data_IF_162468958565
#
_entry.id   IF_162468958565
#
_cell.length_a   1.000
_cell.length_b   1.000
_cell.length_c   1.000
_cell.angle_alpha   90.00
_cell.angle_beta   90.00
_cell.angle_gamma   90.00
#
_symmetry.space_group_name_H-M   'P 1'
#
loop_
_entity.id
_entity.type
_entity.pdbx_description
1 polymer ?
#
# COMPACT_ATOMS: atom_id res chain seq x y z
N UNK A 1 10.90 -9.95 -4.40
CA UNK A 1 9.33 -8.98 -4.59
C UNK A 1 8.25 -10.04 -4.30
N UNK A 2 7.23 -9.82 -3.38
CA UNK A 2 6.22 -10.50 -3.03
C UNK A 2 5.54 -10.51 -3.99
N UNK A 3 5.23 -9.56 -4.62
CA UNK A 3 3.92 -9.37 -6.00
C UNK A 3 4.41 -9.86 -7.15
N UNK A 4 5.94 -10.23 -7.34
CA UNK A 4 6.42 -11.05 -8.21
C UNK A 4 6.42 -12.35 -8.63
N UNK A 5 6.34 -12.96 -7.12
CA UNK A 5 6.01 -14.20 -7.28
C UNK A 5 4.46 -14.79 -7.67
N UNK A 6 3.47 -13.55 -7.57
CA UNK A 6 1.78 -14.26 -8.02
C UNK A 6 1.98 -14.53 -9.07
N UNK A 7 2.72 -13.55 -9.89
CA UNK A 7 2.63 -14.08 -11.79
C UNK A 7 3.00 -15.29 -11.84
N UNK A 8 3.82 -15.75 -11.50
CA UNK A 8 4.17 -17.24 -11.41
C UNK A 8 3.07 -18.29 -10.81
N UNK A 9 1.67 -17.48 -10.55
CA UNK A 9 0.55 -18.50 -9.99
C UNK A 9 -0.74 -18.67 -11.45
N UNK A 10 -0.87 -20.09 -12.20
CA UNK A 10 -1.37 -20.12 -12.48
C UNK A 10 -2.79 -19.09 -12.92
N UNK A 11 -3.58 -18.16 -13.98
CA UNK A 11 -4.25 -17.41 -13.76
C UNK A 11 -4.50 -15.77 -12.83
N UNK A 12 -2.88 -15.60 -12.84
CA UNK A 12 -2.65 -14.63 -12.57
C UNK A 12 -1.59 -13.92 -13.77
N UNK A 13 -1.81 -12.00 -14.11
CA UNK A 13 -0.93 -12.32 -15.49
C UNK A 13 -1.15 -10.59 -15.48
N UNK A 14 -0.15 -10.10 -15.55
CA UNK A 14 0.32 -8.57 -16.18
C UNK A 14 -0.01 -8.54 -17.35
N UNK A 15 -0.96 -7.58 -17.95
CA UNK A 15 -1.18 -6.96 -19.04
C UNK A 15 -0.05 -6.73 -20.20
N UNK A 16 1.04 -5.95 -19.69
CA UNK A 16 2.06 -5.45 -19.87
C UNK A 16 3.29 -5.51 -19.14
N UNK A 17 4.68 -5.46 -19.57
CA UNK A 17 5.54 -5.13 -19.08
C UNK A 17 5.70 -3.81 -18.41
N UNK A 18 4.45 -2.59 -18.71
CA UNK A 18 4.26 -1.71 -18.31
C UNK A 18 3.40 -1.54 -17.04
N UNK A 19 2.53 -2.31 -17.26
CA UNK A 19 1.19 -2.73 -16.25
C UNK A 19 1.47 -2.76 -15.20
N UNK A 20 1.09 -1.87 -13.73
CA UNK A 20 1.46 -2.41 -12.86
C UNK A 20 0.49 -3.18 -11.80
N UNK A 21 -0.57 -3.39 -12.57
CA UNK A 21 -1.84 -4.26 -12.04
C UNK A 21 -1.43 -5.28 -11.98
N UNK A 22 -2.35 -6.32 -10.76
CA UNK A 22 -2.65 -7.83 -11.26
C UNK A 22 -3.64 -8.38 -12.00
N UNK A 23 -3.62 -8.86 -12.55
CA UNK A 23 -4.79 -9.44 -13.51
C UNK A 23 -5.27 -10.89 -12.78
N UNK A 24 -6.12 -11.26 -12.04
CA UNK A 24 -6.76 -12.53 -11.44
C UNK A 24 -7.67 -12.87 -12.42
N UNK A 25 -7.65 -14.13 -12.93
CA UNK A 25 -8.75 -14.54 -13.57
C UNK A 25 -9.03 -13.42 -14.63
N UNK A 26 -8.51 -12.63 -15.56
CA UNK A 26 -9.02 -11.87 -16.20
C UNK A 26 -9.88 -10.64 -15.91
N UNK A 27 -9.79 -10.62 -14.73
CA UNK A 27 -10.37 -9.41 -13.73
C UNK A 27 -9.37 -8.07 -13.95
N UNK A 28 -10.10 -6.76 -14.13
CA UNK A 28 -8.62 -5.60 -13.86
C UNK A 28 -8.07 -5.57 -12.69
N UNK A 29 -7.23 -4.82 -12.23
CA UNK A 29 -6.63 -4.39 -11.00
C UNK A 29 -7.72 -3.91 -10.13
N UNK A 30 -8.19 -2.83 -10.39
CA UNK A 30 -9.20 -2.57 -9.47
C UNK A 30 -10.56 -3.03 -9.27
N UNK A 31 -10.60 -4.54 -9.43
CA UNK A 31 -11.51 -5.56 -8.98
C UNK A 31 -10.57 -6.47 -7.66
N UNK A 32 -9.90 -6.46 -7.80
CA UNK A 32 -9.06 -6.93 -6.69
C UNK A 32 -8.90 -6.03 -5.92
N UNK A 33 -8.92 -7.25 -5.07
CA UNK A 33 -8.32 -6.38 -3.25
C UNK A 33 -6.62 -6.68 -3.24
N UNK A 34 -6.43 -5.55 -2.35
CA UNK A 34 -4.87 -6.15 -1.94
C UNK A 34 -4.51 -4.95 -0.85
N UNK A 35 -3.91 -5.94 0.15
CA UNK A 35 -3.94 -4.95 1.61
C UNK A 35 -3.28 -5.48 2.62
N UNK A 36 -3.36 -4.95 3.96
CA UNK A 36 -2.69 -5.04 4.71
C UNK A 36 -3.71 -5.42 5.60
N UNK A 37 -3.88 -6.55 6.59
CA UNK A 37 -4.53 -7.67 7.87
C UNK A 37 -6.06 -6.92 7.37
N UNK A 38 -6.91 -7.13 5.89
CA UNK A 38 -8.05 -6.46 5.72
C UNK A 38 -8.19 -5.38 5.30
N UNK A 39 -7.04 -4.61 5.46
CA UNK A 39 -7.31 -3.13 5.46
C UNK A 39 -6.55 -2.44 3.71
N UNK A 40 -7.34 -1.79 3.19
CA UNK A 40 -6.88 -1.98 1.53
C UNK A 40 -6.05 -1.47 1.39
N UNK A 41 -5.11 -1.27 0.23
CA UNK A 41 -3.80 -0.48 -0.23
C UNK A 41 -4.09 0.00 -1.42
N UNK A 42 -4.53 1.18 -1.67
CA UNK A 42 -5.29 1.62 -3.13
C UNK A 42 -4.18 1.05 -4.32
N UNK A 43 -2.69 1.89 -4.33
CA UNK A 43 -1.81 1.18 -5.28
C UNK A 43 -0.68 0.66 -4.46
N UNK A 44 -0.75 -0.71 -5.15
CA UNK A 44 0.59 -1.68 -4.04
C UNK A 44 1.69 -2.10 -4.79
N UNK A 45 2.09 -0.83 -5.56
CA UNK A 45 3.38 -0.76 -6.38
C UNK A 45 4.05 0.57 -6.98
N UNK A 46 5.16 0.19 -6.90
CA UNK A 46 6.10 1.65 -7.50
C UNK A 46 6.60 1.33 -8.01
N UNK A 47 7.60 2.41 -8.89
CA UNK A 47 8.24 2.12 -10.76
C UNK A 47 7.20 1.66 -11.45
N UNK A 48 6.22 2.16 -11.55
CA UNK A 48 5.09 1.05 -12.72
C UNK A 48 4.67 0.06 -12.89
N UNK A 49 4.83 -1.02 -11.21
CA UNK A 49 5.06 -1.99 -11.28
C UNK A 49 5.50 -2.66 -10.89
N UNK A 50 7.24 -2.28 -11.28
CA UNK A 50 8.55 -3.14 -10.96
C UNK A 50 9.20 -3.30 -9.94
N UNK A 51 8.48 -2.93 -8.49
CA UNK A 51 8.44 -3.13 -7.23
C UNK A 51 7.26 -3.06 -6.31
N UNK A 52 6.60 -3.78 -5.67
CA UNK A 52 5.73 -3.94 -4.89
C UNK A 52 6.03 -3.25 -3.68
N UNK A 53 4.85 -2.28 -2.95
CA UNK A 53 4.72 -1.49 -2.00
C UNK A 53 5.26 -2.25 -0.40
N UNK A 54 5.26 -3.92 -0.70
CA UNK A 54 5.27 -4.68 0.27
C UNK A 54 6.86 -5.07 0.61
N UNK A 55 7.39 -5.20 1.44
CA UNK A 55 8.48 -5.43 2.16
C UNK A 55 8.63 -6.85 2.81
N UNK A 56 8.85 -7.96 2.48
CA UNK A 56 8.64 -9.18 2.00
C UNK A 56 8.92 -10.19 3.63
N UNK A 57 10.27 -9.03 4.19
CA UNK A 57 10.34 -9.50 5.72
C UNK A 57 10.28 -8.83 6.98
N UNK A 58 9.15 -7.90 6.13
CA UNK A 58 7.77 -7.03 7.23
C UNK A 58 6.70 -8.30 7.72
N UNK A 59 6.44 -9.19 6.94
CA UNK A 59 5.26 -9.91 7.00
C UNK A 59 5.83 -11.64 6.76
N UNK A 60 4.71 -12.14 7.40
CA UNK A 60 4.59 -13.72 7.89
C UNK A 60 4.11 -14.23 6.26
N UNK A 61 3.46 -13.55 5.70
CA UNK A 61 2.72 -14.69 4.89
C UNK A 61 1.87 -13.64 4.15
N UNK A 62 1.94 -14.27 2.72
CA UNK A 62 1.04 -13.53 1.76
C UNK A 62 -0.08 -14.55 1.23
N UNK A 63 -1.33 -14.13 1.38
CA UNK A 63 -2.45 -15.35 0.92
C UNK A 63 -3.30 -14.53 0.16
N UNK A 64 -3.21 -15.83 -0.76
CA UNK A 64 -3.82 -15.23 -2.16
C UNK A 64 -4.76 -16.04 -2.17
N UNK A 65 -6.23 -15.54 -3.01
CA UNK A 65 -7.97 -16.10 -3.43
C UNK A 65 -8.02 -15.96 -4.60
N UNK A 66 -7.66 -16.94 -5.29
CA UNK A 66 -8.40 -16.20 -6.88
C UNK A 66 -9.97 -16.20 -7.09
N UNK A 67 -10.87 -17.03 -6.02
CA UNK A 67 -12.32 -16.72 -5.92
C UNK A 67 -12.13 -15.61 -4.65
N UNK A 68 -13.24 -14.57 -5.49
CA UNK A 68 -13.70 -13.43 -4.69
C UNK A 68 -14.17 -13.50 -3.84
N UNK A 69 -15.20 -14.99 -3.70
CA UNK A 69 -16.03 -15.09 -2.54
C UNK A 69 -16.21 -15.32 -1.24
N UNK A 70 -15.14 -14.56 -0.66
CA UNK A 70 -15.44 -14.41 0.69
C UNK A 70 -16.00 -13.16 1.70
N UNK A 71 -16.96 -14.00 2.20
CA UNK A 71 -17.57 -12.72 2.68
C UNK A 71 -17.48 -11.67 3.88
N UNK A 72 -15.56 -12.06 4.12
CA UNK A 72 -15.14 -10.70 4.38
C UNK A 72 -14.71 -9.88 3.64
N UNK A 73 -14.65 -9.96 2.50
CA UNK A 73 -13.94 -8.86 1.35
C UNK A 73 -15.16 -8.82 0.62
N UNK A 74 -16.39 -8.06 0.52
CA UNK A 74 -17.49 -7.53 0.08
C UNK A 74 -17.16 -6.51 -0.74
N UNK A 75 -18.21 -6.10 -1.71
CA UNK A 75 -17.65 -5.75 -3.28
C UNK A 75 -16.06 -5.71 -3.85
N UNK A 76 -15.82 -6.82 -4.15
CA UNK A 76 -14.37 -7.34 -4.89
C UNK A 76 -14.95 -8.50 -5.72
N UNK A 77 -14.86 -8.05 -7.08
CA UNK A 77 -15.50 -9.38 -7.99
C UNK A 77 -14.05 -9.93 -8.58
N UNK A 78 -13.16 -9.58 -8.37
CA UNK A 78 -11.67 -10.15 -8.53
C UNK A 78 -11.10 -10.99 -7.34
N UNK A 79 -9.60 -11.31 -7.65
CA UNK A 79 -8.61 -11.46 -6.12
C UNK A 79 -8.69 -11.10 -5.30
N UNK A 80 -8.15 -11.19 -4.21
CA UNK A 80 -7.73 -11.02 -2.83
C UNK A 80 -6.20 -11.39 -2.75
N UNK A 81 -5.65 -10.72 -2.71
CA UNK A 81 -3.82 -10.37 -2.13
C UNK A 81 -3.76 -9.67 -0.83
N UNK A 82 -3.73 -10.76 0.25
CA UNK A 82 -3.48 -9.78 1.30
C UNK A 82 -2.49 -10.52 2.04
N UNK A 83 -1.73 -9.03 2.61
CA UNK A 83 -0.72 -9.34 3.44
C UNK A 83 -0.73 -9.65 4.99
N UNK A 84 -0.21 -10.52 5.17
CA UNK A 84 -0.12 -10.97 6.74
C UNK A 84 0.71 -10.65 7.69
N UNK A 85 0.59 -10.02 8.97
CA UNK A 85 1.61 -9.95 10.06
C UNK A 85 1.78 -11.04 10.49
N UNK A 86 2.84 -10.94 11.58
CA UNK A 86 3.45 -12.17 12.51
C UNK A 86 2.75 -12.41 13.56
N UNK A 87 1.87 -13.59 13.53
CA UNK A 87 0.94 -13.66 14.69
C UNK A 87 1.62 -13.57 16.08
N UNK A 88 3.29 -14.10 15.61
CA UNK A 88 3.60 -14.45 17.14
C UNK A 88 4.22 -13.18 17.70
N UNK A 89 4.11 -13.03 19.56
CA UNK A 89 4.93 -12.00 19.84
C UNK A 89 6.85 -12.35 19.22
N UNK A 90 7.44 -11.39 18.83
CA UNK A 90 9.51 -11.65 18.59
C UNK A 90 9.29 -11.62 20.58
N UNK A 91 10.08 -12.77 20.69
CA UNK A 91 11.01 -13.16 21.96
C UNK A 91 12.88 -12.58 21.97
N UNK A 92 12.66 -12.86 20.47
CA UNK A 92 14.39 -12.40 20.61
C UNK A 92 14.12 -10.84 19.95
N UNK A 93 15.76 -10.21 19.43
CA UNK A 93 16.09 -9.59 18.89
C UNK A 93 16.59 -9.99 17.46
N UNK A 94 15.93 -9.90 16.24
CA UNK A 94 16.44 -9.97 15.25
C UNK A 94 16.35 -9.71 13.98
N UNK A 95 16.99 -9.42 12.48
CA UNK A 95 16.55 -8.11 11.95
C UNK A 95 17.71 -8.53 10.67
N UNK A 96 17.45 -8.20 9.49
CA UNK A 96 17.99 -8.22 8.40
C UNK A 96 18.50 -6.43 7.80
N UNK A 97 19.46 -6.47 6.92
CA UNK A 97 20.06 -5.34 6.09
C UNK A 97 20.55 -5.99 4.61
N UNK A 98 19.17 -5.72 3.54
CA UNK A 98 19.74 -6.36 2.59
C UNK A 98 20.06 -4.99 1.31
N UNK A 99 21.33 -5.04 0.95
CA UNK A 99 21.34 -3.74 -0.36
C UNK A 99 21.59 -4.37 -1.47
N UNK A 100 20.76 -3.73 -2.23
CA UNK A 100 20.96 -4.48 -3.73
C UNK A 100 21.11 -3.18 -4.76
N UNK A 101 21.50 -3.50 -5.90
CA UNK A 101 21.79 -2.40 -7.32
C UNK A 101 20.67 -1.07 -7.18
N UNK A 102 19.27 -1.35 -6.57
CA UNK A 102 18.16 -0.46 -7.29
C UNK A 102 18.02 0.36 -5.91
N UNK A 103 17.78 -0.58 -4.61
CA UNK A 103 17.23 -0.49 -3.20
C UNK A 103 17.98 -1.03 -2.45
N UNK A 104 17.93 -0.28 -1.06
CA UNK A 104 18.29 -1.43 0.10
C UNK A 104 17.01 -1.21 1.00
N UNK A 105 16.86 -2.17 1.93
CA UNK A 105 15.36 -1.99 3.14
C UNK A 105 16.27 -3.14 4.26
N UNK A 106 15.71 -2.48 5.41
CA UNK A 106 16.07 -2.89 6.54
C UNK A 106 15.04 -3.71 7.65
N UNK A 107 15.05 -4.56 7.89
CA UNK A 107 13.65 -5.04 9.19
C UNK A 107 14.07 -5.21 10.13
N UNK A 108 13.56 -5.01 11.49
CA UNK A 108 14.51 -5.04 13.01
C UNK A 108 13.12 -5.97 13.62
N UNK A 109 13.32 -7.25 14.51
CA UNK A 109 12.46 -7.62 15.48
C UNK A 109 13.11 -7.58 16.81
N UNK A 110 11.77 -7.17 17.18
CA UNK A 110 12.43 -6.52 18.94
C UNK A 110 11.47 -7.03 19.82
N UNK A 111 12.01 -7.40 21.27
CA UNK A 111 11.11 -8.03 21.96
C UNK A 111 10.61 -6.31 23.16
N UNK A 112 9.65 -6.45 23.43
CA UNK A 112 9.27 -4.95 24.33
C UNK A 112 8.71 -5.82 25.86
N UNK A 113 9.70 -6.27 26.16
CA UNK A 113 9.18 -7.37 27.55
C UNK A 113 8.70 -8.49 26.81
N UNK A 114 7.97 -9.20 28.21
CA UNK A 114 7.56 -10.81 27.86
C UNK A 114 6.27 -10.95 26.98
N UNK A 115 5.70 -9.84 26.93
CA UNK A 115 4.42 -9.59 26.36
C UNK A 115 4.13 -8.86 25.17
N UNK A 116 5.11 -7.77 24.24
CA UNK A 116 4.68 -7.19 23.48
C UNK A 116 6.09 -7.49 22.46
N UNK A 117 6.07 -6.81 21.52
CA UNK A 117 7.24 -6.44 20.64
C UNK A 117 6.68 -5.81 19.45
N UNK A 118 7.93 -5.13 19.03
CA UNK A 118 8.14 -4.40 17.81
C UNK A 118 8.60 -4.83 16.21
N UNK A 119 8.01 -4.46 15.31
CA UNK A 119 8.25 -4.83 13.93
C UNK A 119 8.86 -3.54 13.17
N UNK A 120 9.72 -3.53 12.37
CA UNK A 120 9.97 -2.00 11.98
C UNK A 120 10.62 -2.24 10.37
N UNK A 121 10.24 -1.76 9.76
CA UNK A 121 11.01 -2.19 8.47
C UNK A 121 10.97 -0.60 7.47
N UNK A 122 12.38 -0.66 6.94
CA UNK A 122 11.91 0.34 5.86
C UNK A 122 12.95 0.13 4.32
N UNK A 123 12.81 0.67 3.44
CA UNK A 123 13.31 0.74 1.85
C UNK A 123 12.84 1.85 1.51
N UNK A 124 14.45 1.93 0.59
CA UNK A 124 14.02 3.22 -0.25
C UNK A 124 14.88 2.83 -1.65
N UNK A 125 14.67 3.52 -2.61
CA UNK A 125 15.58 3.31 -3.81
C UNK A 125 16.11 4.42 -4.33
N UNK A 126 17.86 4.36 -4.39
CA UNK A 126 18.33 5.43 -4.44
C UNK A 126 19.01 5.61 -6.27
N UNK A 127 17.90 4.88 -7.22
CA UNK A 127 18.14 5.14 -8.52
C UNK A 127 18.98 6.21 -9.13
N UNK A 128 18.83 7.74 -9.02
CA UNK A 128 19.36 8.51 -8.82
C UNK A 128 20.83 8.56 -9.08
N UNK A 129 20.97 8.76 -7.41
CA UNK A 129 22.12 8.60 -6.95
C UNK A 129 23.29 7.54 -8.28
N UNK A 130 23.03 6.15 -7.95
CA UNK A 130 24.21 5.48 -8.86
C UNK A 130 23.65 5.32 -10.51
N UNK A 131 22.58 6.02 -11.13
CA UNK A 131 22.08 6.07 -12.58
C UNK A 131 21.93 6.87 -13.00
N UNK A 132 21.36 8.25 -12.18
CA UNK A 132 21.02 9.45 -12.30
C UNK A 132 21.86 10.37 -14.02
N UNK A 133 22.92 9.76 -13.94
CA UNK A 133 23.75 10.41 -15.45
C UNK A 133 23.68 9.49 -16.71
N UNK A 134 23.14 8.05 -15.86
CA UNK A 134 22.71 7.28 -17.17
C UNK A 134 21.26 7.15 -17.47
N UNK A 135 20.59 7.79 -16.71
CA UNK A 135 19.09 8.05 -17.14
C UNK A 135 18.87 9.27 -17.69
N UNK A 136 19.13 9.53 -19.62
CA UNK A 136 18.92 10.29 -20.13
C UNK A 136 18.37 9.36 -21.11
N UNK A 137 16.90 10.37 -21.66
CA UNK A 137 15.97 10.34 -22.53
C UNK A 137 16.33 11.20 -23.63
N UNK A 138 16.31 11.85 -24.48
CA UNK A 138 16.28 12.94 -25.75
C UNK A 138 16.68 13.89 -25.23
N UNK A 139 17.90 14.11 -24.21
CA UNK A 139 17.98 15.45 -23.57
C UNK A 139 17.22 15.72 -22.54
N UNK A 140 16.73 14.61 -22.01
CA UNK A 140 16.22 14.87 -20.62
C UNK A 140 16.36 13.92 -19.93
N UNK A 141 15.93 14.68 -18.24
CA UNK A 141 17.00 14.16 -17.18
C UNK A 141 15.85 13.22 -16.00
N UNK A 142 15.82 12.04 -16.35
CA UNK A 142 14.92 10.95 -15.54
C UNK A 142 15.00 10.56 -14.16
N UNK A 143 14.43 10.41 -13.09
CA UNK A 143 14.70 11.11 -11.49
C UNK A 143 13.19 10.25 -11.30
N UNK A 144 14.01 8.78 -10.81
CA UNK A 144 13.25 8.37 -9.72
C UNK A 144 13.88 7.92 -8.68
N UNK A 145 12.63 7.93 -7.40
CA UNK A 145 13.28 7.39 -6.04
C UNK A 145 11.79 7.15 -5.41
N UNK A 146 11.82 6.00 -4.84
CA UNK A 146 10.53 6.04 -3.43
C UNK A 146 11.21 5.13 -2.52
N UNK A 147 10.07 5.28 -1.29
CA UNK A 147 10.70 4.88 -0.03
C UNK A 147 9.14 4.59 0.93
N UNK A 148 9.51 3.44 1.51
CA UNK A 148 8.37 2.67 2.64
C UNK A 148 8.60 2.76 3.73
N UNK A 149 8.13 2.63 5.03
CA UNK A 149 8.31 2.51 6.11
C UNK A 149 6.93 1.44 6.60
N UNK A 150 7.36 0.60 7.68
CA UNK A 150 6.18 -0.51 8.05
C UNK A 150 7.02 -0.32 9.57
N UNK A 151 5.33 -0.52 10.35
CA UNK A 151 5.87 -0.49 11.79
C UNK A 151 4.54 -1.32 12.31
N UNK A 152 5.27 -2.09 12.89
CA UNK A 152 3.81 -3.23 13.71
C UNK A 152 4.18 -3.18 15.39
N UNK A 153 2.89 -2.91 16.10
CA UNK A 153 3.25 -2.97 17.86
C UNK A 153 2.23 -4.22 17.89
N UNK A 154 2.56 -5.23 18.56
CA UNK A 154 1.89 -6.71 19.16
C UNK A 154 1.60 -6.35 20.84
N UNK A 155 1.00 -6.51 21.54
CA UNK A 155 0.85 -7.32 22.89
C UNK A 155 -0.47 -7.63 23.12
N UNK A 156 0.00 -8.95 23.97
CA UNK A 156 -0.98 -9.48 25.09
C UNK A 156 -1.07 -9.51 26.43
N UNK A 157 -2.47 -9.32 26.26
CA UNK A 157 -3.22 -9.05 27.15
C UNK A 157 -3.45 -10.10 27.99
N UNK A 158 -3.17 -10.52 29.29
CA UNK A 158 -3.21 -11.63 29.46
C UNK A 158 -3.21 -13.25 28.74
N UNK A 159 -3.47 -13.61 28.77
CA UNK A 159 -3.25 -15.23 27.91
C UNK A 159 -4.17 -14.58 26.58
N UNK A 160 -5.16 -14.53 26.56
CA UNK A 160 -6.44 -14.43 25.85
C UNK A 160 -6.77 -13.06 24.70
N UNK A 161 -6.72 -12.38 24.96
CA UNK A 161 -6.22 -10.77 24.45
C UNK A 161 -4.63 -10.36 23.66
N UNK A 162 -4.98 -9.79 22.20
CA UNK A 162 -4.50 -9.36 21.55
C UNK A 162 -4.39 -7.79 20.81
N UNK A 163 -3.45 -7.13 21.15
CA UNK A 163 -3.71 -5.75 20.63
C UNK A 163 -2.33 -5.77 19.54
N UNK A 164 -2.92 -5.52 18.17
CA UNK A 164 -2.17 -5.33 17.00
C UNK A 164 -2.02 -3.47 16.85
N UNK A 165 -0.94 -2.54 16.70
CA UNK A 165 -1.29 -2.10 15.78
C UNK A 165 -0.06 -1.73 14.77
N UNK A 166 -0.75 -1.44 13.38
CA UNK A 166 0.19 -1.63 12.33
C UNK A 166 0.14 -0.36 11.42
N UNK A 167 1.05 0.38 11.09
CA UNK A 167 1.18 1.64 10.50
C UNK A 167 1.95 1.08 9.12
N UNK A 168 1.80 1.71 7.65
CA UNK A 168 2.38 1.84 6.37
C UNK A 168 2.79 3.02 5.68
N UNK A 169 3.58 3.54 5.23
CA UNK A 169 3.97 4.84 4.67
C UNK A 169 4.31 4.63 3.44
N UNK A 170 4.19 4.55 1.90
CA UNK A 170 4.99 4.33 0.99
C UNK A 170 4.96 5.99 -0.07
N UNK A 171 5.59 6.58 -0.48
CA UNK A 171 5.79 7.49 -1.41
C UNK A 171 6.68 7.11 -2.37
N UNK A 172 6.39 7.59 -3.63
CA UNK A 172 7.22 7.76 -4.90
C UNK A 172 7.26 9.43 -5.44
N UNK A 173 8.01 9.35 -5.94
CA UNK A 173 8.61 10.45 -6.94
C UNK A 173 9.25 10.11 -8.34
N UNK A 174 8.63 10.77 -9.14
CA UNK A 174 9.13 10.50 -10.81
C UNK A 174 8.92 11.52 -10.94
N UNK A 175 10.53 12.38 -11.86
CA UNK A 175 10.72 13.97 -12.61
C UNK A 175 11.57 13.21 -13.69
N UNK A 176 10.45 13.65 -15.04
CA UNK A 176 11.24 14.02 -16.39
C UNK A 176 11.30 15.36 -16.39
N UNK A 177 12.96 16.13 -16.52
CA UNK A 177 13.03 17.24 -16.85
C UNK A 177 13.93 18.12 -18.09
N UNK A 178 14.15 18.72 -18.50
CA UNK A 178 14.55 19.00 -20.13
C UNK A 178 15.76 19.89 -19.18
N UNK A 179 17.04 19.23 -20.11
CA UNK A 179 18.59 20.24 -19.30
C UNK A 179 18.18 21.62 -19.91
N UNK A 180 17.67 22.58 -21.09
CA UNK A 180 17.79 23.75 -21.79
C UNK A 180 16.68 24.34 -21.06
N UNK A 181 15.42 23.55 -20.75
CA UNK A 181 13.96 24.66 -20.33
C UNK A 181 13.69 24.01 -19.01
N UNK A 182 12.44 24.59 -18.35
CA UNK A 182 12.16 24.21 -17.05
C UNK A 182 10.95 23.73 -17.11
N UNK A 183 10.83 23.18 -18.50
CA UNK A 183 9.97 22.02 -19.16
C UNK A 183 9.87 20.72 -18.54
N UNK A 184 8.83 20.11 -17.82
CA UNK A 184 8.90 18.98 -17.54
C UNK A 184 7.62 18.51 -16.85
N UNK A 185 7.71 17.08 -16.50
CA UNK A 185 7.02 16.17 -16.04
C UNK A 185 7.01 15.36 -14.61
N UNK A 186 6.30 15.79 -14.00
CA UNK A 186 6.43 14.71 -12.40
C UNK A 186 5.39 14.41 -12.32
N UNK A 187 5.35 13.15 -11.44
CA UNK A 187 4.47 12.42 -10.86
C UNK A 187 4.95 11.72 -9.47
N UNK A 188 3.81 11.89 -8.34
CA UNK A 188 3.85 11.97 -7.22
C UNK A 188 3.33 10.97 -7.02
N UNK A 189 3.23 10.04 -6.11
CA UNK A 189 2.08 8.74 -5.36
C UNK A 189 2.59 8.81 -3.86
N UNK A 190 1.64 7.84 -3.37
CA UNK A 190 1.72 7.36 -1.60
C UNK A 190 0.87 7.18 -1.37
N UNK A 191 1.12 5.97 -0.64
CA UNK A 191 0.05 5.29 0.29
C UNK A 191 0.67 5.62 1.91
N UNK A 192 -0.86 5.49 2.52
CA UNK A 192 -0.88 5.60 4.07
C UNK A 192 -1.66 4.88 4.62
N UNK A 193 -1.36 4.20 5.61
CA UNK A 193 -2.50 3.11 6.46
C UNK A 193 -2.26 2.95 8.18
N UNK A 194 -2.93 3.04 8.50
CA UNK A 194 -3.11 2.90 9.98
C UNK A 194 -3.77 2.01 10.34
N UNK A 195 -3.65 1.14 11.13
CA UNK A 195 -5.25 0.06 11.78
C UNK A 195 -4.90 -0.11 13.17
N UNK A 196 -5.61 -0.44 13.75
CA UNK A 196 -5.50 -0.98 15.52
C UNK A 196 -6.67 -2.39 15.59
N UNK A 197 -6.33 -3.21 15.48
CA UNK A 197 -7.05 -4.73 15.78
C UNK A 197 -6.83 -5.40 17.52
N UNK A 198 -8.00 -5.19 17.94
CA UNK A 198 -8.07 -6.08 19.36
C UNK A 198 -8.89 -7.63 18.77
N UNK A 199 -7.63 -8.55 20.02
CA UNK A 199 -8.59 -10.13 19.12
C UNK A 199 -8.69 -10.79 20.52
N UNK A 200 -9.96 -11.00 21.03
CA UNK A 200 -10.00 -11.90 22.38
C UNK A 200 -10.50 -13.12 21.24
N UNK A 201 -9.70 -14.52 22.28
CA UNK A 201 -10.11 -15.61 21.99
C UNK A 201 -10.60 -15.80 23.36
N UNK A 202 -11.99 -16.33 22.91
CA UNK A 202 -12.68 -17.50 23.91
C UNK A 202 -12.01 -18.68 24.23
N UNK A 203 -11.81 -19.62 23.28
CA UNK A 203 -11.18 -20.79 22.80
C UNK A 203 -10.26 -20.91 21.39
N UNK A 204 -9.86 -21.89 21.53
CA UNK A 204 -9.03 -22.62 20.39
C UNK A 204 -9.96 -22.34 19.17
N UNK A 205 -11.01 -22.37 19.11
CA UNK A 205 -12.42 -22.43 18.17
C UNK A 205 -13.29 -21.62 18.27
N UNK A 206 -13.35 -20.69 19.16
CA UNK A 206 -13.90 -18.69 19.34
C UNK A 206 -13.61 -17.94 20.03
N UNK A 207 -13.53 -17.07 18.76
CA UNK A 207 -12.58 -15.66 18.68
C UNK A 207 -13.16 -14.54 18.42
N UNK A 208 -13.11 -13.47 18.76
CA UNK A 208 -13.92 -12.14 18.36
C UNK A 208 -12.80 -11.04 18.06
N UNK A 209 -12.96 -10.44 16.86
CA UNK A 209 -11.88 -9.24 16.70
C UNK A 209 -12.55 -8.24 16.47
N UNK A 210 -12.28 -6.94 16.20
CA UNK A 210 -12.29 -5.23 16.28
C UNK A 210 -11.22 -4.78 15.80
N UNK A 211 -11.39 -3.94 14.54
CA UNK A 211 -10.39 -3.01 13.92
C UNK A 211 -10.84 -2.29 13.20
N UNK A 212 -10.04 -1.02 13.97
CA UNK A 212 -10.51 0.17 13.25
C UNK A 212 -9.47 0.58 12.42
N UNK A 213 -9.62 1.62 11.42
CA UNK A 213 -8.44 1.63 10.41
C UNK A 213 -8.83 2.99 9.79
N UNK A 214 -7.61 3.67 9.29
CA UNK A 214 -7.43 4.64 8.09
C UNK A 214 -6.56 4.11 7.01
N UNK A 215 -6.68 4.15 5.72
CA UNK A 215 -6.08 4.19 4.64
C UNK A 215 -6.24 5.34 3.57
N UNK A 216 -5.79 5.80 3.12
CA UNK A 216 -5.20 6.80 2.25
C UNK A 216 -4.27 6.62 0.98
N UNK A 217 -4.55 6.90 -0.25
CA UNK A 217 -3.60 7.29 -1.14
C UNK A 217 -3.60 8.66 -2.04
N UNK A 218 -2.87 9.21 -2.44
CA UNK A 218 -2.95 10.75 -3.31
C UNK A 218 -1.68 10.27 -4.42
N UNK A 219 -2.41 11.08 -5.28
CA UNK A 219 -1.49 11.02 -7.15
C UNK A 219 -1.98 12.60 -7.18
N UNK A 220 -0.64 13.04 -8.01
CA UNK A 220 -0.43 14.25 -8.65
C UNK A 220 0.71 14.11 -9.31
N UNK A 221 -0.01 14.27 -10.58
CA UNK A 221 0.76 14.71 -12.05
C UNK A 221 1.11 16.34 -11.99
N UNK A 222 1.92 16.84 -12.00
CA UNK A 222 2.53 18.14 -13.16
C UNK A 222 3.03 17.48 -14.03
N UNK A 223 2.41 18.69 -15.12
CA UNK A 223 3.09 19.05 -16.14
C UNK A 223 3.56 20.91 -16.29
N UNK A 224 4.58 20.84 -16.68
CA UNK A 224 5.01 22.55 -16.64
C UNK A 224 5.54 22.59 -18.55
N UNK A 225 4.97 23.53 -19.26
CA UNK A 225 5.57 23.79 -20.77
C UNK A 225 5.29 25.25 -20.55
N UNK A 226 6.49 25.40 -21.00
CA UNK A 226 6.95 27.52 -20.73
C UNK A 226 6.17 28.04 -19.78
N UNK A 227 5.63 29.21 -20.02
CA UNK A 227 4.79 29.25 -19.21
C UNK A 227 3.58 28.97 -18.60
N UNK A 228 2.75 28.05 -19.16
CA UNK A 228 1.81 26.84 -18.48
C UNK A 228 2.52 25.46 -17.72
N UNK A 229 1.53 26.05 -16.58
CA UNK A 229 1.76 24.48 -15.67
C UNK A 229 0.47 23.82 -15.36
N UNK A 230 0.05 22.77 -15.71
CA UNK A 230 -1.01 21.54 -15.24
C UNK A 230 -0.75 20.74 -13.77
N UNK A 231 -1.55 20.60 -12.91
CA UNK A 231 -1.56 20.17 -11.78
C UNK A 231 -3.38 19.36 -11.88
N UNK A 232 -2.99 17.98 -11.75
CA UNK A 232 -3.68 16.89 -11.79
C UNK A 232 -3.44 16.23 -10.85
N UNK A 233 -4.08 16.77 -9.49
CA UNK A 233 -4.20 15.99 -8.05
C UNK A 233 -5.25 15.21 -8.15
N UNK A 234 -5.16 13.61 -7.65
CA UNK A 234 -6.04 12.96 -6.73
C UNK A 234 -6.36 12.28 -5.11
N UNK A 235 -6.87 12.07 -5.32
CA UNK A 235 -7.11 11.21 -3.57
C UNK A 235 -7.83 10.66 -3.16
N UNK A 236 -7.99 9.33 -2.70
CA UNK A 236 -8.77 8.85 -1.83
C UNK A 236 -8.57 8.64 -0.13
N UNK A 237 -9.59 8.89 0.46
CA UNK A 237 -8.85 8.16 1.98
C UNK A 237 -10.30 7.52 2.64
N UNK A 238 -10.59 6.71 3.51
CA UNK A 238 -11.18 5.85 4.13
C UNK A 238 -10.56 5.75 5.51
N UNK A 239 -11.79 5.93 6.48
CA UNK A 239 -11.82 5.21 7.93
C UNK A 239 -12.89 4.67 7.67
N UNK A 240 -12.79 3.32 8.33
CA UNK A 240 -13.26 1.73 8.49
C UNK A 240 -13.87 1.58 9.62
N UNK A 241 -14.29 0.58 10.01
CA UNK A 241 -14.18 -0.17 11.41
C UNK A 241 -15.01 -1.79 10.76
N UNK A 242 -14.13 -2.83 11.31
CA UNK A 242 -14.43 -4.65 11.07
C UNK A 242 -14.94 -4.50 12.42
N UNK A 243 -15.43 -5.59 12.30
CA UNK A 243 -15.95 -6.76 13.79
C UNK A 243 -16.40 -8.09 12.99
N UNK A 244 -15.64 -9.05 13.97
CA UNK A 244 -15.68 -10.49 13.87
C UNK A 244 -15.83 -11.06 14.40
N UNK A 245 -16.60 -12.11 14.48
CA UNK A 245 -16.64 -13.41 15.70
C UNK A 245 -16.76 -14.51 14.76
N UNK A 246 -15.71 -15.43 15.33
CA UNK A 246 -15.21 -16.77 14.62
C UNK A 246 -15.74 -17.87 15.43
N UNK A 247 -16.82 -18.73 15.42
CA UNK A 247 -16.56 -19.64 15.68
C UNK A 247 -16.62 -21.08 15.10
N UNK A 248 -15.98 -21.98 15.45
CA UNK A 248 -15.42 -23.01 15.10
C UNK A 248 -16.25 -23.59 13.55
N UNK A 249 -17.59 -23.35 12.53
CA UNK A 249 -17.92 -23.80 11.43
C UNK A 249 -18.90 -22.16 11.31
N UNK A 250 -18.98 -21.11 12.25
CA UNK A 250 -19.75 -20.13 11.61
C UNK A 250 -18.75 -19.07 11.55
N UNK A 251 -18.60 -17.90 10.78
CA UNK A 251 -17.94 -16.49 11.14
C UNK A 251 -18.93 -15.73 10.71
N UNK A 252 -19.11 -14.67 11.27
CA UNK A 252 -19.90 -13.54 11.07
C UNK A 252 -19.44 -12.75 11.44
N UNK A 253 -19.48 -11.18 10.64
CA UNK A 253 -18.89 -9.80 10.99
C UNK A 253 -19.70 -9.03 10.04
N UNK A 254 -19.39 -7.83 10.26
CA UNK A 254 -19.78 -6.64 10.53
C UNK A 254 -18.85 -5.87 9.50
N UNK A 255 -18.59 -5.01 8.82
CA UNK A 255 -17.45 -3.86 8.11
C UNK A 255 -18.49 -2.34 8.22
N UNK A 256 -17.85 -1.40 8.26
CA UNK A 256 -18.40 -0.20 7.52
C UNK A 256 -17.15 0.67 7.25
N UNK A 257 -17.43 1.39 6.01
CA UNK A 257 -16.60 2.70 6.04
C UNK A 257 -16.85 3.83 5.38
N UNK A 258 -16.17 4.93 5.78
CA UNK A 258 -16.50 6.55 5.45
C UNK A 258 -15.53 6.79 4.00
N UNK A 259 -15.28 6.50 2.87
CA UNK A 259 -14.91 7.32 2.10
C UNK A 259 -14.91 8.37 1.13
N UNK A 260 -13.63 9.44 1.48
CA UNK A 260 -13.36 10.87 1.11
C UNK A 260 -12.62 10.59 -0.67
N UNK A 261 -13.16 10.99 -1.66
CA UNK A 261 -12.78 10.42 -2.73
C UNK A 261 -12.97 12.07 -3.83
N UNK A 262 -11.46 12.83 -4.10
CA UNK A 262 -11.02 13.64 -5.04
C UNK A 262 -10.77 12.84 -6.50
N UNK A 263 -11.77 12.95 -6.85
CA UNK A 263 -11.02 12.39 -8.74
C UNK A 263 -10.27 13.69 -9.52
N UNK A 264 -9.32 12.99 -10.08
CA UNK A 264 -8.47 13.48 -10.70
C UNK A 264 -9.41 14.98 -11.41
N UNK A 265 -8.65 16.08 -11.06
CA UNK A 265 -9.30 17.38 -12.36
C UNK A 265 -8.09 18.24 -12.27
N UNK A 266 -8.31 18.42 -13.58
CA UNK A 266 -7.09 19.82 -14.26
C UNK A 266 -7.56 20.92 -13.40
N UNK A 267 -6.18 21.81 -12.76
CA UNK A 267 -5.25 22.84 -12.13
C UNK A 267 -4.80 23.01 -13.11
N UNK A 268 -5.17 24.71 -13.51
CA UNK A 268 -4.04 25.09 -14.94
C UNK A 268 -3.85 26.54 -14.15
N UNK A 269 -2.24 26.84 -14.01
CA UNK A 269 -2.25 27.90 -14.32
C UNK A 269 -1.12 28.88 -15.44
N UNK A 270 -1.39 30.12 -15.81
CA UNK A 270 -0.88 30.64 -16.41
C UNK A 270 -0.20 32.12 -15.54
N UNK A 271 1.17 32.48 -16.32
CA UNK A 271 1.54 33.75 -15.35
C UNK A 271 0.45 34.73 -14.66
N UNK A 272 -0.38 34.62 -15.29
CA UNK A 272 -1.57 35.84 -15.22
C UNK A 272 -2.43 35.05 -14.49
N UNK A 273 -3.13 34.06 -14.58
CA UNK A 273 -4.49 33.42 -14.29
C UNK A 273 -4.49 32.08 -14.15
N UNK A 274 -4.88 31.90 -12.65
CA UNK A 274 -4.87 29.96 -11.99
C UNK A 274 -6.61 29.54 -12.07
N UNK A 275 -6.62 28.81 -12.61
CA UNK A 275 -7.93 28.18 -12.06
C UNK A 275 -7.80 26.97 -11.72
N UNK A 276 -8.46 26.76 -10.25
CA UNK A 276 -8.44 25.35 -9.43
C UNK A 276 -9.74 24.95 -9.33
N UNK A 277 -10.25 24.08 -10.06
CA UNK A 277 -11.50 23.27 -10.28
C UNK A 277 -11.52 21.73 -8.91
N UNK A 278 -11.73 21.55 -8.34
CA UNK A 278 -12.22 20.97 -6.85
C UNK A 278 -13.52 19.92 -6.85
N UNK A 279 -13.52 18.83 -7.21
CA UNK A 279 -14.52 17.52 -6.84
C UNK A 279 -14.35 17.18 -5.47
N UNK A 280 -15.35 16.75 -4.77
CA UNK A 280 -14.96 15.59 -3.89
C UNK A 280 -16.33 15.00 -3.84
N UNK A 281 -16.12 13.57 -3.59
CA UNK A 281 -17.73 12.48 -3.26
C UNK A 281 -17.26 11.90 -1.99
N UNK A 282 -18.18 11.70 -1.16
CA UNK A 282 -18.24 10.84 -0.88
C UNK A 282 -19.31 9.49 -0.54
N UNK A 283 -18.21 8.59 -0.20
CA UNK A 283 -19.50 7.01 -0.64
C UNK A 283 -18.95 6.25 1.42
N UNK A 284 -20.24 5.40 1.35
CA UNK A 284 -20.50 5.10 2.66
C UNK A 284 -20.56 3.59 1.91
N UNK A 285 -19.94 2.50 3.01
CA UNK A 285 -20.01 0.78 2.93
C UNK A 285 -20.63 0.34 4.08
N UNK A 286 -20.93 -0.74 3.97
CA UNK A 286 -21.52 -1.25 5.09
C UNK A 286 -21.39 -3.12 4.68
#
# INVERSE_FOLDING_TARGET
DPMRYTQLLPGIQTCSEYDSGIHIQGCDNSHNFVGIEGVPVYNASHLLGLFSTFNASHFQSMDISKNPFKASHPNRIGGILEMRLHDNIHTNVNGGLEIGPLSSQGTLHSPLGKNSSITLSARSAYLNLLYGSMLKIDGSSLKYGFSDYNFTFQSRFKKNTRLILNAYYGNDNSSMEEEHNSDGIRLKWGNALVSATLRHDFSNVSSISHSIYYTGYRNRLQWKVTDISMSLPSRIQSVGYKSGWKQRFLNIGIEGALHFIEPQTPNTSTDNTATDVTFRAQEHTF
#
